data_IF_285004732433
#
_entry.id   IF_285004732433
#
_cell.length_a   1.000
_cell.length_b   1.000
_cell.length_c   1.000
_cell.angle_alpha   90.00
_cell.angle_beta   90.00
_cell.angle_gamma   90.00
#
_symmetry.space_group_name_H-M   'P 1'
#
loop_
_entity.id
_entity.type
_entity.pdbx_description
1 polymer ?
#
# COMPACT_ATOMS: atom_id res chain seq x y z
N UNK A 1 -11.77 -18.80 13.98
CA UNK A 1 -11.41 -17.31 13.89
C UNK A 1 -12.04 -17.05 12.43
N UNK A 2 -13.23 -16.87 12.27
CA UNK A 2 -13.96 -15.95 11.57
C UNK A 2 -12.85 -14.56 10.45
N UNK A 3 -12.15 -15.18 9.74
CA UNK A 3 -11.48 -14.12 9.07
C UNK A 3 -11.67 -12.80 8.41
N UNK A 4 -12.58 -12.24 9.00
CA UNK A 4 -12.62 -10.73 8.28
C UNK A 4 -11.28 -10.58 7.25
N UNK A 5 -11.24 -10.46 5.94
CA UNK A 5 -9.92 -10.07 5.02
C UNK A 5 -10.06 -8.71 5.62
N UNK A 6 -8.48 -8.70 5.87
CA UNK A 6 -8.28 -7.17 5.66
C UNK A 6 -7.42 -6.67 4.66
N UNK A 7 -8.42 -5.84 3.97
CA UNK A 7 -8.29 -5.10 2.53
C UNK A 7 -7.15 -4.18 2.71
N UNK A 8 -5.79 -4.17 2.32
CA UNK A 8 -5.03 -2.93 2.36
C UNK A 8 -4.92 -1.88 1.66
N UNK A 9 -4.88 -1.02 2.22
CA UNK A 9 -4.75 0.59 1.43
C UNK A 9 -3.68 0.58 0.71
N UNK A 10 -4.04 1.67 -0.56
CA UNK A 10 -2.78 2.00 -1.26
C UNK A 10 -1.80 2.26 -0.10
N UNK A 11 -1.67 3.41 0.82
CA UNK A 11 -0.94 3.26 1.74
C UNK A 11 -0.01 2.51 2.70
N UNK A 12 -0.88 1.27 2.82
CA UNK A 12 -0.50 0.66 3.90
C UNK A 12 0.84 -0.31 2.94
N UNK A 13 0.05 -0.67 1.78
CA UNK A 13 0.64 -1.46 1.03
C UNK A 13 2.40 -0.97 0.76
N UNK A 14 2.27 0.37 0.43
CA UNK A 14 3.59 0.84 0.10
C UNK A 14 4.34 1.40 1.39
N UNK A 15 3.73 1.32 2.74
CA UNK A 15 4.45 1.08 4.12
C UNK A 15 4.84 -0.29 4.43
N UNK A 16 4.28 -1.37 3.73
CA UNK A 16 4.85 -2.79 3.66
C UNK A 16 5.74 -2.74 2.99
N UNK A 17 6.26 -2.14 1.66
CA UNK A 17 7.28 -1.93 1.12
C UNK A 17 8.78 -1.26 1.40
N UNK A 18 8.27 -0.29 2.08
CA UNK A 18 8.96 0.65 2.41
C UNK A 18 10.26 -0.83 3.85
N UNK A 19 9.54 -1.11 4.56
CA UNK A 19 9.37 -1.77 5.51
C UNK A 19 10.52 -3.29 4.88
N UNK A 20 9.93 -3.26 4.23
CA UNK A 20 11.01 -4.39 3.78
C UNK A 20 12.24 -3.84 3.15
N UNK A 21 12.10 -2.74 2.19
CA UNK A 21 13.53 -2.06 1.93
C UNK A 21 14.40 -1.93 3.39
N UNK A 22 13.88 -1.69 4.33
CA UNK A 22 14.16 -1.49 5.39
C UNK A 22 15.19 -2.71 6.24
N UNK A 23 15.12 -3.89 5.56
CA UNK A 23 15.13 -5.58 5.80
C UNK A 23 14.70 -6.05 6.60
N UNK A 24 12.97 -5.72 6.93
CA UNK A 24 12.44 -6.09 7.60
C UNK A 24 12.12 -7.33 7.01
N UNK A 25 11.88 -8.61 8.09
CA UNK A 25 11.41 -10.11 7.40
C UNK A 25 9.79 -9.99 7.14
N UNK A 26 9.22 -10.66 6.49
CA UNK A 26 7.71 -10.89 5.98
C UNK A 26 6.93 -10.99 7.59
N UNK A 27 7.32 -11.83 8.31
CA UNK A 27 6.98 -12.38 9.67
C UNK A 27 6.45 -11.42 10.36
N UNK A 28 7.43 -10.56 10.41
CA UNK A 28 7.44 -8.77 11.17
C UNK A 28 6.41 -8.45 9.94
N UNK A 29 6.12 -7.89 9.19
CA UNK A 29 5.87 -6.99 8.35
C UNK A 29 4.72 -7.39 8.58
N UNK A 30 3.80 -8.79 8.39
CA UNK A 30 2.70 -9.23 8.97
C UNK A 30 2.25 -8.95 9.97
N UNK A 31 2.89 -9.12 11.26
CA UNK A 31 2.61 -8.71 12.46
C UNK A 31 2.22 -7.22 12.58
N UNK A 32 3.06 -6.39 12.23
CA UNK A 32 2.84 -5.36 12.44
C UNK A 32 1.34 -4.87 11.62
N UNK A 33 1.58 -4.73 10.51
CA UNK A 33 0.15 -4.64 9.89
C UNK A 33 -0.91 -5.44 10.09
N UNK A 34 -0.96 -6.27 10.81
CA UNK A 34 -1.91 -7.06 10.90
C UNK A 34 -2.96 -8.13 9.76
N UNK A 35 -1.95 -8.45 8.69
CA UNK A 35 -1.89 -9.17 7.46
C UNK A 35 -1.32 -10.82 7.49
N UNK A 36 -2.03 -11.29 7.18
CA UNK A 36 -1.50 -12.88 6.25
C UNK A 36 0.37 -12.63 5.45
N UNK A 37 0.79 -13.71 5.51
CA UNK A 37 1.97 -13.52 5.19
C UNK A 37 1.66 -13.65 4.06
N UNK A 38 0.99 -14.29 3.09
CA UNK A 38 0.24 -14.85 1.72
C UNK A 38 0.06 -13.36 1.11
N UNK A 39 -0.80 -12.35 1.84
CA UNK A 39 -0.61 -11.17 1.47
C UNK A 39 0.34 -10.14 1.65
N UNK A 40 0.85 -10.02 2.52
CA UNK A 40 2.50 -9.26 2.40
C UNK A 40 3.01 -10.03 0.89
N UNK A 41 3.48 -11.09 1.11
CA UNK A 41 3.64 -11.82 -0.34
C UNK A 41 3.71 -11.62 -1.60
N UNK A 42 2.18 -11.19 -1.61
CA UNK A 42 0.83 -11.25 -3.24
C UNK A 42 1.52 -9.37 -3.46
N UNK A 43 1.89 -8.35 -2.34
CA UNK A 43 2.29 -7.36 -2.18
C UNK A 43 3.95 -7.30 -2.49
N UNK A 44 4.60 -8.01 -2.23
CA UNK A 44 5.95 -7.67 -2.90
C UNK A 44 6.17 -7.92 -4.03
N UNK A 45 5.31 -8.88 -4.47
CA UNK A 45 5.24 -9.20 -6.13
C UNK A 45 4.82 -8.44 -7.14
N UNK A 46 3.84 -7.28 -6.44
CA UNK A 46 3.09 -6.54 -7.36
C UNK A 46 3.71 -5.36 -6.88
N UNK A 47 5.26 -5.25 -6.49
CA UNK A 47 5.84 -3.42 -5.84
C UNK A 47 5.60 -2.67 -6.84
N UNK A 48 5.94 -2.78 -8.20
CA UNK A 48 5.93 -1.95 -9.66
C UNK A 48 4.69 -1.22 -9.62
N UNK A 49 3.78 -2.27 -9.77
CA UNK A 49 1.93 -1.64 -9.86
C UNK A 49 1.85 -0.75 -9.33
N UNK A 50 2.14 -1.13 -7.43
CA UNK A 50 1.75 -0.05 -6.16
C UNK A 50 2.14 1.36 -5.81
N UNK A 51 3.78 0.83 -6.57
CA UNK A 51 4.70 2.18 -7.02
C UNK A 51 3.55 2.90 -7.63
N UNK A 52 3.55 3.00 -8.83
CA UNK A 52 2.96 3.78 -9.96
C UNK A 52 1.57 3.96 -9.89
N UNK A 53 0.95 3.31 -9.27
CA UNK A 53 -0.57 3.42 -8.27
C UNK A 53 -0.53 4.30 -7.86
N UNK A 54 0.56 4.51 -6.68
CA UNK A 54 0.79 5.30 -5.75
C UNK A 54 0.92 6.85 -6.66
N UNK A 55 1.87 6.97 -7.37
CA UNK A 55 2.44 8.33 -8.01
C UNK A 55 1.56 8.83 -9.01
N UNK A 56 0.58 7.91 -9.85
CA UNK A 56 -0.38 8.38 -10.31
C UNK A 56 -1.58 8.67 -9.93
N UNK A 57 -2.26 7.94 -8.31
CA UNK A 57 -3.14 8.83 -7.32
C UNK A 57 -2.37 10.61 -7.21
N UNK A 58 -1.24 10.15 -6.38
CA UNK A 58 -0.76 11.55 -6.07
C UNK A 58 -0.70 12.83 -7.25
N UNK A 59 -0.89 12.68 -8.30
CA UNK A 59 -0.97 13.23 -9.91
C UNK A 59 -3.17 13.61 -9.66
N UNK A 60 -3.75 12.52 -9.39
CA UNK A 60 -5.00 12.53 -9.16
C UNK A 60 -4.96 13.63 -7.75
N UNK A 61 -4.77 13.63 -7.10
CA UNK A 61 -4.84 14.44 -5.76
C UNK A 61 -4.66 16.02 -5.95
N UNK A 62 -3.22 16.64 -6.61
CA UNK A 62 -2.92 17.46 -7.16
C UNK A 62 -4.21 18.22 -8.63
N UNK A 63 -4.81 16.88 -9.60
CA UNK A 63 -5.49 17.59 -10.34
C UNK A 63 -7.05 17.70 -9.83
N UNK A 64 -7.27 17.38 -9.05
CA UNK A 64 -8.87 17.85 -7.99
C UNK A 64 -8.61 19.19 -6.68
N UNK A 65 -7.41 19.73 -6.53
CA UNK A 65 -7.10 20.94 -6.22
C UNK A 65 -7.55 22.30 -7.32
N UNK A 66 -6.93 21.59 -8.71
CA UNK A 66 -7.32 22.70 -9.56
C UNK A 66 -8.47 23.17 -10.41
N UNK A 67 -9.20 22.44 -9.97
CA UNK A 67 -10.76 22.25 -10.20
C UNK A 67 -11.97 22.85 -9.77
N UNK A 68 -11.29 23.44 -8.17
CA UNK A 68 -11.99 23.90 -6.64
C UNK A 68 -11.52 25.46 -7.12
N UNK A 69 -11.00 26.36 -7.75
CA UNK A 69 -10.40 27.48 -7.68
C UNK A 69 -11.01 27.98 -9.18
N UNK A 70 -12.14 27.28 -10.00
CA UNK A 70 -12.94 28.01 -11.10
C UNK A 70 -14.38 27.83 -10.78
N UNK A 71 -14.72 28.38 -10.15
CA UNK A 71 -16.39 28.78 -9.47
C UNK A 71 -16.41 30.09 -8.86
#
# INVERSE_FOLDING_TARGET
MSGKRKFLTLEERVKCLKLFESGKTSRVMASELCVGRTQVQSVLKRKREIMEEYESNANVCLKRCILHDVF
#
